data_IF_383418214631
#
_entry.id   IF_383418214631
#
_cell.length_a   1.000
_cell.length_b   1.000
_cell.length_c   1.000
_cell.angle_alpha   90.00
_cell.angle_beta   90.00
_cell.angle_gamma   90.00
#
_symmetry.space_group_name_H-M   'P 1'
#
loop_
_entity.id
_entity.type
_entity.pdbx_description
1 polymer ?
#
# COMPACT_ATOMS: atom_id res chain seq x y z
N UNK A 1 -34.47 -3.32 18.51
CA UNK A 1 -33.94 -4.63 18.06
C UNK A 1 -34.69 -5.55 17.14
N UNK A 2 -34.02 -4.85 15.58
CA UNK A 2 -34.42 -5.68 14.82
C UNK A 2 -33.18 -6.43 13.07
N UNK A 3 -33.34 -7.29 13.66
CA UNK A 3 -32.38 -8.32 12.88
C UNK A 3 -32.48 -8.72 11.52
N UNK A 4 -31.75 -7.80 10.45
CA UNK A 4 -32.33 -7.98 9.09
C UNK A 4 -31.92 -9.41 9.22
N UNK A 5 -33.01 -9.95 8.25
CA UNK A 5 -32.97 -11.66 7.78
C UNK A 5 -31.53 -11.83 6.60
N UNK A 6 -30.65 -12.77 6.66
CA UNK A 6 -30.27 -13.06 5.83
C UNK A 6 -30.61 -14.49 4.92
N UNK A 7 -30.89 -14.44 3.84
CA UNK A 7 -31.52 -15.57 3.13
C UNK A 7 -30.36 -16.47 2.54
N UNK A 8 -30.35 -17.70 2.76
CA UNK A 8 -29.38 -18.83 2.34
C UNK A 8 -30.17 -19.68 1.70
N UNK A 9 -29.51 -19.30 0.11
CA UNK A 9 -30.01 -20.44 -1.04
C UNK A 9 -28.56 -21.67 -0.98
N UNK A 10 -29.26 -22.58 -0.47
CA UNK A 10 -28.50 -23.87 -0.39
C UNK A 10 -28.64 -24.32 -2.02
N UNK A 11 -27.53 -24.72 -2.89
CA UNK A 11 -27.03 -25.26 -3.32
C UNK A 11 -26.06 -26.16 -3.21
N UNK A 12 -26.47 -27.53 -3.26
CA UNK A 12 -25.78 -28.93 -3.00
C UNK A 12 -25.12 -29.29 -4.62
N UNK A 13 -23.80 -28.91 -4.64
CA UNK A 13 -23.29 -29.46 -5.53
C UNK A 13 -21.78 -30.18 -4.88
N UNK A 14 -21.89 -31.72 -4.77
CA UNK A 14 -21.24 -32.79 -4.66
C UNK A 14 -20.16 -32.29 -4.72
N UNK A 15 -19.11 -32.91 -3.87
CA UNK A 15 -17.72 -33.57 -3.55
C UNK A 15 -16.73 -33.42 -4.61
N UNK A 16 -15.62 -33.10 -3.91
CA UNK A 16 -14.14 -33.32 -4.17
C UNK A 16 -13.54 -32.13 -4.21
N UNK A 17 -12.83 -31.24 -2.98
CA UNK A 17 -11.52 -31.20 -3.37
C UNK A 17 -11.14 -30.45 -2.25
N UNK A 18 -9.63 -31.85 -2.13
CA UNK A 18 -8.70 -31.40 -1.02
C UNK A 18 -8.57 -29.71 -0.22
N UNK A 19 -9.16 -30.17 1.06
CA UNK A 19 -8.20 -28.75 1.98
C UNK A 19 -7.18 -28.18 1.61
N UNK A 20 -6.76 -27.60 0.54
CA UNK A 20 -5.82 -26.37 0.25
C UNK A 20 -5.17 -26.07 2.06
N UNK A 21 -4.30 -26.55 2.48
CA UNK A 21 -3.90 -25.61 3.73
C UNK A 21 -2.99 -24.42 2.84
N UNK A 22 -3.53 -22.90 2.75
CA UNK A 22 -3.67 -21.62 2.29
C UNK A 22 -1.94 -22.08 2.77
N UNK A 23 -1.02 -22.24 1.73
CA UNK A 23 0.31 -21.92 1.57
C UNK A 23 0.55 -20.32 1.33
N UNK A 24 0.97 -19.87 2.59
CA UNK A 24 1.70 -18.64 2.29
C UNK A 24 3.06 -19.00 1.40
N UNK A 25 3.17 -18.04 0.41
CA UNK A 25 3.94 -18.61 -0.62
C UNK A 25 4.90 -17.92 -0.46
N UNK A 26 6.35 -18.02 0.30
CA UNK A 26 7.52 -17.62 -0.16
C UNK A 26 7.84 -18.05 -1.92
N UNK A 27 7.74 -16.69 -2.80
CA UNK A 27 8.25 -17.34 -4.11
C UNK A 27 9.80 -16.74 -3.62
N UNK A 28 10.43 -18.24 -3.61
CA UNK A 28 12.10 -17.78 -4.02
C UNK A 28 12.24 -17.49 -5.48
N UNK A 29 13.21 -16.65 -5.41
CA UNK A 29 14.07 -15.89 -6.78
C UNK A 29 15.17 -16.89 -6.71
N UNK A 30 16.12 -17.26 -7.91
CA UNK A 30 17.17 -17.55 -8.29
C UNK A 30 18.43 -17.71 -8.01
N UNK A 31 18.28 -16.35 -7.04
CA UNK A 31 19.59 -16.02 -6.20
C UNK A 31 19.52 -16.16 -5.13
N UNK A 32 18.92 -16.65 -3.84
CA UNK A 32 19.69 -17.18 -2.58
C UNK A 32 19.01 -16.56 -1.09
N UNK A 33 18.35 -15.04 -1.98
CA UNK A 33 18.00 -13.62 -0.43
C UNK A 33 16.43 -13.99 -0.96
N UNK A 34 15.87 -14.41 0.17
CA UNK A 34 14.08 -14.27 0.44
C UNK A 34 13.57 -12.73 -0.03
N UNK A 35 12.59 -12.42 -1.00
CA UNK A 35 12.21 -11.14 -0.73
C UNK A 35 10.67 -12.06 0.13
N UNK A 36 10.32 -11.11 0.57
CA UNK A 36 9.26 -10.82 1.27
C UNK A 36 8.22 -9.53 1.34
N UNK A 37 6.82 -9.93 1.27
CA UNK A 37 6.24 -8.50 0.55
C UNK A 37 5.23 -8.80 1.92
N UNK A 38 5.43 -7.62 3.25
CA UNK A 38 4.75 -7.31 5.08
C UNK A 38 3.25 -6.24 4.17
N UNK A 39 2.34 -6.61 5.40
CA UNK A 39 1.44 -5.48 4.79
C UNK A 39 1.22 -4.88 6.04
N UNK A 40 1.53 -3.54 5.86
CA UNK A 40 1.09 -2.54 7.41
C UNK A 40 -0.21 -1.58 7.22
N UNK A 41 -0.54 -1.14 8.16
CA UNK A 41 -1.62 -0.31 8.29
C UNK A 41 -1.43 1.39 7.77
N UNK A 42 -1.76 1.31 6.85
CA UNK A 42 -1.69 3.07 6.33
C UNK A 42 -1.94 3.58 7.69
N UNK A 43 -3.18 3.62 8.08
CA UNK A 43 -3.52 4.65 8.93
C UNK A 43 -2.82 5.02 10.22
N UNK A 44 -2.07 3.76 10.81
CA UNK A 44 -0.70 3.69 11.92
C UNK A 44 0.25 4.47 11.36
N UNK A 45 0.46 4.11 9.80
CA UNK A 45 1.89 4.53 9.58
C UNK A 45 1.88 6.14 9.25
N UNK A 46 0.66 6.88 8.94
CA UNK A 46 0.17 8.01 8.53
C UNK A 46 0.37 8.76 10.13
N UNK A 47 0.09 8.22 11.33
CA UNK A 47 0.32 8.68 12.34
C UNK A 47 1.62 8.57 12.81
N UNK A 48 2.99 7.98 12.48
CA UNK A 48 3.87 7.77 12.87
C UNK A 48 4.47 9.54 12.24
N UNK A 49 5.59 9.51 13.18
CA UNK A 49 6.07 11.01 13.48
C UNK A 49 7.19 11.20 12.14
N UNK A 50 7.57 10.07 11.20
CA UNK A 50 7.80 10.29 10.05
C UNK A 50 6.95 10.57 8.89
N UNK A 51 5.75 10.52 9.30
CA UNK A 51 4.92 11.12 8.45
C UNK A 51 4.45 12.23 8.97
N UNK A 52 4.59 12.66 9.84
CA UNK A 52 3.68 13.66 10.32
C UNK A 52 5.02 14.46 9.76
N UNK A 53 6.35 14.77 9.62
CA UNK A 53 7.43 15.47 9.81
C UNK A 53 7.53 15.56 7.65
N UNK A 54 6.75 14.59 7.15
CA UNK A 54 7.19 14.85 6.11
C UNK A 54 6.48 14.99 4.96
N UNK A 55 4.88 15.36 5.66
CA UNK A 55 3.72 14.82 4.63
C UNK A 55 3.16 16.55 4.55
N UNK A 56 2.88 16.78 3.28
CA UNK A 56 2.45 18.47 2.93
C UNK A 56 1.07 18.51 3.36
N UNK A 57 0.69 19.04 4.10
CA UNK A 57 -0.70 18.96 4.36
C UNK A 57 -1.69 20.01 3.70
N UNK A 58 -1.14 20.47 2.11
CA UNK A 58 -2.13 21.00 1.19
C UNK A 58 -2.15 20.01 -0.01
N UNK A 59 -1.87 18.77 0.02
CA UNK A 59 -1.80 18.10 -0.76
C UNK A 59 -3.00 17.20 -0.33
N UNK A 60 -4.17 16.76 -0.53
CA UNK A 60 -4.89 16.07 -0.61
C UNK A 60 -4.45 14.43 -0.65
N UNK A 61 -4.30 13.08 -0.13
CA UNK A 61 -4.04 11.65 -0.05
C UNK A 61 -5.34 10.79 -0.19
N UNK A 62 -5.63 10.53 -1.28
CA UNK A 62 -7.17 9.65 -1.22
C UNK A 62 -6.88 8.23 -1.46
N UNK A 63 -6.64 7.06 -0.90
CA UNK A 63 -6.72 6.21 -0.84
C UNK A 63 -7.59 4.77 -1.29
N UNK A 64 -7.05 3.69 -2.20
CA UNK A 64 -7.92 2.94 -2.71
C UNK A 64 -8.86 3.49 -4.12
N UNK A 65 -9.52 2.54 -4.76
CA UNK A 65 -9.37 3.16 -6.28
C UNK A 65 -11.25 3.77 -5.95
N UNK A 66 -11.50 4.35 -7.24
CA UNK A 66 -13.02 5.27 -7.41
C UNK A 66 -13.26 6.18 -7.33
N UNK A 67 -11.98 7.02 -6.30
CA UNK A 67 -11.97 8.44 -5.71
C UNK A 67 -11.27 9.07 -6.91
N UNK A 68 -11.81 9.94 -8.00
CA UNK A 68 -11.03 11.11 -8.43
C UNK A 68 -10.57 12.30 -7.95
N UNK A 69 -11.10 12.86 -6.97
CA UNK A 69 -10.85 14.11 -6.43
C UNK A 69 -11.28 15.65 -6.83
N UNK A 70 -11.34 15.15 -8.49
CA UNK A 70 -11.83 16.37 -9.20
C UNK A 70 -11.15 15.73 -11.02
N UNK A 71 -10.61 16.71 -11.62
CA UNK A 71 -10.64 16.31 -12.99
C UNK A 71 -8.89 16.08 -12.64
N UNK A 72 -8.65 14.54 -13.48
CA UNK A 72 -7.54 14.17 -13.64
C UNK A 72 -6.38 14.29 -14.38
N UNK A 73 -5.35 14.87 -14.31
CA UNK A 73 -4.28 15.12 -14.91
C UNK A 73 -3.47 13.90 -15.20
N UNK A 74 -2.78 13.00 -14.10
CA UNK A 74 -2.09 11.91 -14.79
C UNK A 74 -2.98 10.91 -13.80
N UNK A 75 -3.21 9.89 -14.92
CA UNK A 75 -3.51 8.27 -14.56
C UNK A 75 -1.92 7.40 -13.95
N UNK A 76 -2.19 6.95 -13.17
CA UNK A 76 -1.35 5.26 -12.83
C UNK A 76 0.20 5.89 -12.78
N UNK A 77 -0.03 7.00 -11.85
CA UNK A 77 2.01 7.09 -11.69
C UNK A 77 2.38 6.59 -10.45
N UNK A 78 3.75 6.08 -10.99
CA UNK A 78 4.09 5.11 -10.25
C UNK A 78 5.54 5.43 -8.83
N UNK A 79 5.52 5.41 -7.66
CA UNK A 79 6.98 6.07 -7.32
C UNK A 79 6.95 4.72 -6.34
N UNK A 80 8.18 4.75 -6.30
CA UNK A 80 8.97 4.27 -5.33
C UNK A 80 10.17 4.60 -4.18
N UNK A 81 9.86 4.44 -2.92
CA UNK A 81 11.56 4.48 -2.41
C UNK A 81 11.85 3.41 -1.38
N UNK A 82 13.06 3.01 -1.75
CA UNK A 82 13.90 2.20 -0.64
C UNK A 82 14.69 3.04 0.56
N UNK A 83 14.58 1.95 1.84
CA UNK A 83 15.55 2.04 2.65
C UNK A 83 16.35 1.27 3.17
N UNK A 84 17.51 1.30 3.44
CA UNK A 84 18.46 0.61 4.45
C UNK A 84 18.09 -0.32 5.44
N UNK A 85 17.81 -1.45 5.31
CA UNK A 85 16.69 -2.25 6.58
C UNK A 85 17.82 -2.32 7.93
N UNK A 86 19.07 -2.26 7.63
CA UNK A 86 20.12 -2.48 8.49
C UNK A 86 20.38 -1.06 9.93
N UNK A 87 19.94 0.28 9.11
CA UNK A 87 20.08 1.45 9.64
C UNK A 87 18.46 1.52 10.26
N UNK A 88 17.60 0.52 10.38
CA UNK A 88 16.77 0.79 11.55
C UNK A 88 16.79 -0.13 12.56
N UNK A 89 17.74 -0.85 13.33
CA UNK A 89 18.18 -1.87 14.37
C UNK A 89 16.55 -2.22 14.96
N UNK A 90 16.08 -0.82 15.48
CA UNK A 90 14.76 -1.40 16.33
C UNK A 90 13.48 -1.93 15.62
N UNK A 91 13.34 -2.07 14.27
CA UNK A 91 12.20 -3.33 13.79
C UNK A 91 12.47 -2.25 12.29
N UNK A 92 12.18 -3.90 11.29
CA UNK A 92 11.78 -3.72 9.86
C UNK A 92 10.86 -2.80 9.40
N UNK A 93 9.53 -2.74 10.49
CA UNK A 93 8.41 -2.14 10.03
C UNK A 93 8.39 -0.74 10.15
N UNK A 94 9.41 0.04 11.21
CA UNK A 94 10.29 1.34 10.90
C UNK A 94 10.86 1.92 9.37
N UNK A 95 11.63 1.08 9.60
CA UNK A 95 11.99 0.93 7.78
C UNK A 95 10.88 1.40 6.54
N UNK A 96 10.25 0.34 6.98
CA UNK A 96 8.88 0.47 6.17
C UNK A 96 8.02 1.61 6.03
N UNK A 97 7.46 1.76 7.19
CA UNK A 97 6.78 3.41 7.78
C UNK A 97 7.30 4.65 7.35
N UNK A 98 8.77 4.65 7.17
CA UNK A 98 10.09 5.75 6.88
C UNK A 98 10.12 5.56 5.25
N UNK A 99 9.45 4.34 4.78
CA UNK A 99 9.60 3.97 2.88
C UNK A 99 8.24 4.50 2.73
N UNK A 100 7.42 4.62 3.26
CA UNK A 100 6.20 4.98 2.55
C UNK A 100 5.23 6.46 2.93
N UNK A 101 6.49 6.87 4.37
CA UNK A 101 6.02 8.33 4.46
C UNK A 101 7.04 9.09 3.27
N UNK A 102 8.34 8.19 2.74
CA UNK A 102 8.98 9.05 1.90
C UNK A 102 8.51 9.33 0.59
N UNK A 103 7.59 7.98 0.33
CA UNK A 103 6.98 7.59 -1.20
C UNK A 103 6.04 8.41 -1.17
N UNK A 104 4.80 8.62 -0.43
CA UNK A 104 3.71 9.67 -0.04
C UNK A 104 4.30 11.04 -0.23
N UNK A 105 5.54 11.48 0.49
CA UNK A 105 5.76 12.90 0.18
C UNK A 105 6.19 13.48 -1.40
N UNK A 106 7.17 12.46 -2.09
CA UNK A 106 7.30 12.34 -3.56
C UNK A 106 6.23 12.41 -4.03
N UNK A 107 4.67 11.87 -3.80
CA UNK A 107 4.02 11.60 -4.43
C UNK A 107 3.09 13.08 -4.80
N UNK A 108 3.35 13.58 -3.36
CA UNK A 108 2.56 15.06 -3.14
C UNK A 108 3.53 16.19 -3.92
N UNK A 109 4.69 16.12 -4.22
CA UNK A 109 5.74 17.02 -4.89
C UNK A 109 5.41 16.67 -6.21
N UNK A 110 5.24 15.23 -6.85
CA UNK A 110 4.94 15.13 -8.47
C UNK A 110 3.49 15.99 -8.39
N UNK A 111 2.33 15.36 -7.45
CA UNK A 111 1.07 16.27 -7.71
C UNK A 111 1.26 17.86 -8.14
N UNK A 112 2.40 18.78 -7.23
CA UNK A 112 2.29 19.96 -7.41
C UNK A 112 3.28 20.42 -8.57
N UNK A 113 4.18 19.62 -9.02
CA UNK A 113 4.90 19.53 -9.93
C UNK A 113 3.89 19.27 -11.59
N UNK A 114 2.99 18.48 -11.42
CA UNK A 114 1.69 18.27 -11.95
C UNK A 114 0.58 19.74 -12.40
N UNK A 115 0.76 20.56 -11.56
CA UNK A 115 -0.31 21.55 -11.43
C UNK A 115 -1.59 21.21 -10.23
N UNK A 116 -1.55 19.44 -10.23
CA UNK A 116 -2.41 19.33 -9.45
C UNK A 116 -2.21 19.87 -7.66
N UNK A 117 -3.38 19.17 -6.69
CA UNK A 117 -4.04 19.34 -5.47
C UNK A 117 -4.08 18.16 -4.45
N UNK A 118 -4.21 17.26 -5.54
CA UNK A 118 -4.47 15.76 -4.77
C UNK A 118 -3.77 14.40 -5.41
N UNK A 119 -3.31 13.54 -4.55
CA UNK A 119 -2.80 12.35 -5.18
C UNK A 119 -4.46 11.32 -4.50
N UNK A 120 -4.89 10.20 -6.31
CA UNK A 120 -6.16 9.71 -5.75
C UNK A 120 -5.44 8.01 -6.09
N UNK A 121 -6.54 7.92 -5.65
CA UNK A 121 -6.21 6.08 -6.42
C UNK A 121 -5.28 5.38 -5.77
N UNK A 122 -4.52 6.31 -4.79
CA UNK A 122 -3.37 5.93 -4.10
C UNK A 122 -3.35 3.69 -3.57
N UNK A 123 -2.47 3.41 -4.15
CA UNK A 123 -2.90 1.50 -3.99
C UNK A 123 -1.22 1.23 -3.88
N UNK A 124 -1.01 -0.11 -3.57
CA UNK A 124 0.26 -0.48 -3.49
C UNK A 124 0.36 -1.05 -4.96
N UNK A 125 2.08 -0.95 -5.27
CA UNK A 125 2.04 -2.08 -6.85
C UNK A 125 1.43 -3.36 -6.95
N UNK A 126 1.49 -3.96 -6.14
CA UNK A 126 0.91 -5.69 -6.31
C UNK A 126 -0.95 -6.04 -5.29
N UNK A 127 -0.97 -4.59 -4.55
CA UNK A 127 -2.34 -4.28 -3.13
C UNK A 127 -3.01 -3.34 -4.18
N UNK A 128 -4.25 -4.08 -3.87
CA UNK A 128 -4.96 -2.61 -4.29
C UNK A 128 -6.12 -2.59 -2.44
N UNK A 129 -4.85 -2.86 -1.47
CA UNK A 129 -6.24 -2.31 0.12
C UNK A 129 -6.03 -1.36 0.14
N UNK A 130 -7.10 -0.80 0.56
CA UNK A 130 -7.46 0.94 0.98
C UNK A 130 -7.45 0.77 2.49
N UNK A 131 -6.79 -0.30 3.01
CA UNK A 131 -6.60 0.00 4.71
C UNK A 131 -4.72 -0.40 5.00
N UNK A 132 -3.91 -1.01 4.37
CA UNK A 132 -3.00 -1.74 3.99
C UNK A 132 -1.67 -1.40 3.01
N UNK A 133 -0.62 -1.13 3.49
CA UNK A 133 0.40 -0.33 2.10
C UNK A 133 1.17 -2.17 2.18
N UNK A 134 1.83 -2.48 1.39
CA UNK A 134 2.77 -3.46 1.08
C UNK A 134 4.35 -2.92 0.97
N UNK A 135 5.04 -3.65 1.03
CA UNK A 135 6.37 -3.42 1.82
C UNK A 135 6.95 -4.37 1.50
N UNK A 136 8.02 -4.36 0.38
CA UNK A 136 8.66 -5.45 -0.22
C UNK A 136 10.34 -5.39 0.66
N UNK A 137 10.43 -6.56 1.53
CA UNK A 137 11.90 -6.93 2.63
C UNK A 137 12.69 -7.58 1.50
N UNK A 138 13.57 -7.34 1.46
CA UNK A 138 14.67 -7.80 1.75
C UNK A 138 15.85 -7.89 2.42
N UNK A 139 17.14 -8.65 1.96
CA UNK A 139 18.10 -9.05 3.25
C UNK A 139 18.69 -7.41 3.64
N UNK A 140 18.56 -6.58 2.97
CA UNK A 140 19.47 -5.54 3.09
C UNK A 140 18.46 -3.99 2.98
N UNK A 141 17.65 -4.32 2.46
CA UNK A 141 16.80 -3.02 2.51
C UNK A 141 15.37 -3.45 2.13
N UNK A 142 14.09 -2.40 2.51
CA UNK A 142 13.19 -2.45 2.42
C UNK A 142 12.83 -1.32 1.15
N UNK A 143 11.81 -1.68 0.23
CA UNK A 143 11.11 -0.77 -0.49
C UNK A 143 9.36 -0.65 -0.52
N UNK A 144 9.10 0.65 -0.88
CA UNK A 144 7.37 0.83 -1.17
C UNK A 144 7.74 1.40 -1.89
N UNK A 145 6.14 0.24 -2.89
CA UNK A 145 5.92 0.88 -4.42
C UNK A 145 4.38 1.49 -4.51
N UNK A 146 3.94 2.36 -4.40
CA UNK A 146 2.63 3.32 -4.86
C UNK A 146 2.73 3.39 -5.88
N UNK A 147 1.46 3.27 -6.43
CA UNK A 147 0.66 3.77 -7.94
C UNK A 147 -0.48 4.67 -7.24
N UNK A 148 -0.70 5.75 -7.98
CA UNK A 148 -1.69 7.20 -7.58
C UNK A 148 -1.99 7.93 -9.37
N UNK A 149 -3.27 8.57 -9.36
CA UNK A 149 -3.54 9.31 -9.83
C UNK A 149 -3.81 10.71 -9.44
N UNK A 150 -3.39 11.36 -10.06
CA UNK A 150 -3.11 12.92 -9.63
C UNK A 150 -4.55 13.55 -10.39
N UNK A 151 -4.98 14.73 -9.28
CA UNK A 151 -6.17 14.97 -9.87
C UNK A 151 -6.26 16.95 -9.41
N UNK A 152 -6.81 17.74 -10.07
CA UNK A 152 -7.25 19.24 -9.47
C UNK A 152 -8.89 19.68 -9.15
#
# INVERSE_FOLDING_TARGET
>A
MNVAKIVLIASLCVLSSAFVLAKSGAQKEKNGYSKEYRQYSITDALKSDEAKARLAPKIELYFGLGNLGGKELIAGFTQESHKNALKHFDSIKSACDEAFAITLAKLQQKVQEAGGNSAVNIVSLNSNSTQEYECLVRALDVKVTLKASFAK
#
